data_IF_306427186494
#
_entry.id   IF_306427186494
#
_cell.length_a   1.000
_cell.length_b   1.000
_cell.length_c   1.000
_cell.angle_alpha   90.00
_cell.angle_beta   90.00
_cell.angle_gamma   90.00
#
_symmetry.space_group_name_H-M   'P 1'
#
loop_
_entity.id
_entity.type
_entity.pdbx_description
1 polymer ?
#
# COMPACT_ATOMS: atom_id res chain seq x y z
N UNK A 1 2.94 -7.74 -5.94
CA UNK A 1 2.84 -6.92 -4.36
C UNK A 1 1.09 -6.26 -4.24
N UNK A 2 1.23 -5.65 -3.82
CA UNK A 2 -0.22 -4.52 -3.25
C UNK A 2 -0.31 -3.89 -2.81
N UNK A 3 -1.34 -2.94 -2.53
CA UNK A 3 -1.91 -1.41 -2.68
C UNK A 3 -2.92 -1.38 -2.32
N UNK A 4 -2.89 -0.73 -0.58
CA UNK A 4 -4.09 0.02 0.29
C UNK A 4 -4.78 0.88 -0.81
N UNK A 5 -6.34 0.70 -1.20
CA UNK A 5 -6.89 1.68 -1.84
C UNK A 5 -8.10 2.25 -0.59
N UNK A 6 -8.69 3.30 -0.63
CA UNK A 6 -9.76 3.75 0.25
C UNK A 6 -11.09 4.14 -0.85
N UNK A 7 -12.15 4.10 -1.05
CA UNK A 7 -12.96 4.27 -1.96
C UNK A 7 -13.51 5.71 -1.85
N UNK A 8 -14.04 6.86 -2.38
CA UNK A 8 -14.56 7.73 -1.55
C UNK A 8 -15.92 7.61 -1.10
N UNK A 9 -16.40 8.33 -0.42
CA UNK A 9 -17.22 9.13 0.50
C UNK A 9 -18.80 8.76 0.21
N UNK A 10 -18.76 8.32 -0.54
CA UNK A 10 -19.93 7.11 -0.89
C UNK A 10 -19.87 5.78 -2.04
N UNK A 11 -20.79 5.27 -1.76
CA UNK A 11 -20.59 3.68 -3.05
C UNK A 11 -20.29 4.05 -4.07
N UNK A 12 -19.38 3.14 -4.29
CA UNK A 12 -18.91 3.24 -5.72
C UNK A 12 -18.09 1.44 -6.12
N UNK A 13 -18.70 1.28 -7.24
CA UNK A 13 -18.29 0.19 -8.09
C UNK A 13 -17.58 0.93 -8.81
N UNK A 14 -16.23 0.46 -9.14
CA UNK A 14 -15.14 0.56 -10.06
C UNK A 14 -14.29 -0.61 -11.00
N UNK A 15 -14.38 -0.67 -11.96
CA UNK A 15 -13.60 -2.09 -12.75
C UNK A 15 -12.10 -2.00 -13.17
N UNK A 16 -11.33 -2.80 -12.93
CA UNK A 16 -9.89 -2.90 -12.96
C UNK A 16 -9.36 -3.61 -13.91
N UNK A 17 -8.58 -3.73 -14.95
CA UNK A 17 -8.36 -5.21 -15.52
C UNK A 17 -9.29 -6.53 -15.59
N UNK A 18 -10.92 -6.24 -15.81
CA UNK A 18 -11.38 -6.85 -15.45
C UNK A 18 -12.50 -7.70 -14.39
N UNK A 19 -11.90 -6.95 -13.44
CA UNK A 19 -11.76 -7.12 -11.50
C UNK A 19 -12.64 -6.06 -11.34
N UNK A 20 -14.11 -6.54 -11.00
CA UNK A 20 -14.96 -5.22 -10.11
C UNK A 20 -14.53 -5.43 -8.61
N UNK A 21 -14.47 -4.20 -8.12
CA UNK A 21 -14.11 -3.74 -6.86
C UNK A 21 -15.65 -2.56 -6.47
N UNK A 22 -16.06 -3.10 -5.56
CA UNK A 22 -16.98 -2.76 -4.85
C UNK A 22 -16.83 -1.70 -3.37
N UNK A 23 -16.88 -0.34 -3.34
CA UNK A 23 -16.38 0.67 -2.56
C UNK A 23 -17.32 0.43 -1.26
N UNK A 24 -17.43 0.66 0.03
CA UNK A 24 -18.51 1.08 0.86
C UNK A 24 -17.61 2.52 1.67
N UNK A 25 -17.90 3.52 1.54
CA UNK A 25 -17.18 4.30 2.31
C UNK A 25 -16.71 4.16 3.91
N UNK A 26 -15.23 4.27 3.79
CA UNK A 26 -14.84 4.76 5.21
C UNK A 26 -13.61 3.39 5.26
N UNK A 27 -14.35 1.70 4.06
CA UNK A 27 -13.89 0.48 4.25
C UNK A 27 -12.79 0.74 3.12
N UNK A 28 -10.94 0.28 3.74
CA UNK A 28 -9.93 -0.01 2.86
C UNK A 28 -10.13 -1.20 2.09
N UNK A 29 -9.38 -1.17 0.77
CA UNK A 29 -9.38 -2.40 0.18
C UNK A 29 -7.66 -3.05 -0.40
N UNK A 30 -7.38 -3.72 -0.40
CA UNK A 30 -6.13 -4.07 -0.93
C UNK A 30 -6.33 -4.81 -1.82
N UNK A 31 -5.10 -4.44 -2.91
CA UNK A 31 -5.75 -4.75 -4.47
C UNK A 31 -4.56 -4.53 -5.02
N UNK A 32 -4.15 -5.63 -6.35
CA UNK A 32 -2.85 -6.13 -7.12
C UNK A 32 -2.68 -4.17 -7.35
N UNK A 33 -0.91 -3.54 -7.54
CA UNK A 33 -0.22 -3.04 -7.69
C UNK A 33 -1.20 -2.19 -9.02
N UNK A 34 -1.39 -3.16 -10.02
CA UNK A 34 -2.12 -2.55 -11.40
C UNK A 34 -2.95 -2.21 -11.14
N UNK A 35 -4.22 -2.42 -10.49
CA UNK A 35 -5.08 -1.90 -10.64
C UNK A 35 -5.32 -0.79 -9.61
N UNK A 36 -4.71 -0.88 -8.58
CA UNK A 36 -4.53 0.66 -7.90
C UNK A 36 -4.53 2.00 -8.32
N UNK A 37 -3.70 2.09 -9.56
CA UNK A 37 -3.81 2.99 -10.81
C UNK A 37 -5.27 3.88 -11.60
N UNK A 38 -5.52 2.75 -11.69
CA UNK A 38 -6.94 2.30 -12.65
C UNK A 38 -7.91 2.97 -11.47
N UNK A 39 -7.94 2.41 -10.54
CA UNK A 39 -8.69 3.08 -9.31
C UNK A 39 -8.84 4.03 -8.82
N UNK A 40 -7.72 4.38 -8.67
CA UNK A 40 -7.16 6.13 -8.58
C UNK A 40 -7.89 6.72 -9.20
N UNK A 41 -7.13 6.47 -10.71
CA UNK A 41 -7.23 7.13 -11.92
C UNK A 41 -9.46 7.23 -11.76
N UNK A 42 -10.13 6.59 -11.39
CA UNK A 42 -11.79 6.40 -10.93
C UNK A 42 -12.49 6.42 -9.53
N UNK A 43 -10.65 7.85 -8.97
CA UNK A 43 -11.12 8.64 -7.93
C UNK A 43 -11.42 7.68 -6.57
N UNK A 44 -10.08 6.81 -6.20
CA UNK A 44 -10.40 6.06 -5.15
C UNK A 44 -8.94 6.63 -4.61
N UNK A 45 -8.90 6.99 -3.82
CA UNK A 45 -7.61 7.50 -2.78
C UNK A 45 -6.85 5.98 -2.28
N UNK A 46 -5.71 6.40 -3.26
CA UNK A 46 -4.21 5.10 -3.06
C UNK A 46 -3.60 5.58 -1.65
N UNK A 47 -3.94 4.82 -1.02
CA UNK A 47 -2.99 4.75 0.37
C UNK A 47 -1.62 4.62 0.80
N UNK A 48 -1.15 2.99 -0.27
CA UNK A 48 0.19 2.99 -0.39
C UNK A 48 0.36 1.42 -0.47
N UNK A 49 1.76 1.01 -0.81
CA UNK A 49 2.02 -0.63 -0.41
C UNK A 49 1.75 -1.14 0.43
N UNK A 50 1.37 -2.45 0.55
CA UNK A 50 0.54 -3.48 2.04
C UNK A 50 0.59 -4.71 1.66
N UNK A 51 1.37 -4.89 3.26
CA UNK A 51 1.37 -6.52 2.60
C UNK A 51 1.88 -6.89 4.25
N UNK A 52 2.42 -8.56 4.71
CA UNK A 52 3.05 -9.12 5.88
C UNK A 52 4.81 -8.52 5.74
N UNK A 53 5.27 -8.58 6.96
CA UNK A 53 6.87 -8.58 6.95
C UNK A 53 8.09 -9.02 6.01
N UNK A 54 7.50 -9.83 5.73
CA UNK A 54 8.07 -10.98 4.85
C UNK A 54 8.00 -10.70 3.58
N UNK A 55 6.79 -9.70 2.97
CA UNK A 55 7.00 -9.22 1.88
C UNK A 55 7.10 -7.72 1.75
N UNK A 56 8.25 -6.96 2.77
CA UNK A 56 8.60 -5.90 2.50
C UNK A 56 9.42 -5.35 1.38
N UNK A 57 9.29 -4.45 0.67
CA UNK A 57 10.58 -4.53 -0.32
C UNK A 57 12.13 -4.19 0.38
N UNK A 58 13.10 -5.49 -0.01
CA UNK A 58 14.30 -5.64 0.56
C UNK A 58 15.46 -5.09 -0.72
N UNK A 59 16.61 -4.81 -0.23
CA UNK A 59 17.80 -4.05 -0.94
C UNK A 59 18.33 -5.11 -1.95
N UNK A 60 17.64 -6.11 -2.23
CA UNK A 60 18.03 -7.59 -3.41
C UNK A 60 16.40 -7.67 -4.03
N UNK A 61 15.67 -6.21 -3.67
CA UNK A 61 14.57 -6.49 -4.97
C UNK A 61 14.78 -6.68 -6.12
N UNK A 62 14.46 -7.21 -7.21
CA UNK A 62 14.22 -7.03 -8.23
C UNK A 62 13.71 -5.78 -9.25
N UNK A 63 13.15 -5.14 -8.00
CA UNK A 63 12.88 -4.17 -8.49
C UNK A 63 13.90 -2.59 -8.25
N UNK A 64 14.80 -2.00 -9.20
CA UNK A 64 15.73 -1.27 -8.99
C UNK A 64 15.00 -0.44 -7.88
N UNK A 65 15.96 0.37 -7.06
CA UNK A 65 15.88 1.62 -5.90
C UNK A 65 15.13 1.07 -5.40
N UNK A 66 14.24 -0.10 -4.59
CA UNK A 66 13.38 -0.56 -3.22
C UNK A 66 14.67 -1.43 -2.34
N UNK A 67 14.48 -0.86 -1.35
CA UNK A 67 13.72 0.60 -0.32
C UNK A 67 14.52 1.50 -0.82
N UNK A 68 13.52 2.66 -1.08
CA UNK A 68 14.67 4.07 -1.02
C UNK A 68 14.52 4.59 0.67
N UNK A 69 15.17 5.72 0.68
CA UNK A 69 14.63 6.04 2.03
C UNK A 69 13.29 7.14 2.03
N UNK A 70 13.17 7.21 3.10
CA UNK A 70 11.70 7.70 3.06
C UNK A 70 10.71 7.04 2.00
N UNK A 71 10.72 5.82 1.83
CA UNK A 71 9.68 4.73 1.34
C UNK A 71 8.32 4.32 2.61
N UNK A 72 7.56 4.19 2.48
CA UNK A 72 6.37 3.81 3.25
C UNK A 72 5.73 2.71 2.56
N UNK A 73 5.35 1.75 3.76
CA UNK A 73 4.92 0.49 3.88
C UNK A 73 3.74 0.33 4.84
N UNK A 74 2.85 -0.24 4.76
CA UNK A 74 1.79 -0.60 5.38
C UNK A 74 1.97 -2.05 5.69
N UNK A 75 2.66 -2.45 7.16
CA UNK A 75 2.95 -4.00 7.63
C UNK A 75 1.76 -4.08 8.03
N UNK A 76 1.32 -5.53 7.42
CA UNK A 76 -0.06 -6.12 7.78
C UNK A 76 0.53 -7.10 9.27
N UNK A 77 1.52 -7.43 9.44
CA UNK A 77 2.21 -8.34 10.47
C UNK A 77 2.00 -7.32 11.51
N UNK A 78 2.75 -6.11 11.88
CA UNK A 78 3.02 -5.23 13.09
C UNK A 78 1.37 -4.41 12.97
N UNK A 79 0.94 -4.52 11.72
CA UNK A 79 -0.41 -3.81 12.13
C UNK A 79 -0.22 -2.01 12.21
N UNK A 80 1.24 -1.81 11.26
CA UNK A 80 1.90 0.00 11.30
C UNK A 80 1.78 0.27 10.13
N UNK A 81 2.48 1.64 10.01
CA UNK A 81 2.90 2.33 8.80
C UNK A 81 4.52 2.04 9.35
N UNK A 82 4.58 1.50 8.21
CA UNK A 82 6.53 1.56 8.61
C UNK A 82 7.52 2.82 7.58
N UNK A 83 8.24 2.98 7.76
CA UNK A 83 9.20 4.05 6.61
C UNK A 83 10.36 3.61 6.88
N UNK A 84 11.11 3.35 5.41
CA UNK A 84 12.74 2.85 5.13
C UNK A 84 13.20 4.44 5.38
N UNK A 85 14.81 4.10 6.21
CA UNK A 85 15.35 5.25 6.56
C UNK A 85 16.52 5.49 6.10
N UNK A 86 16.67 4.70 5.59
CA UNK A 86 17.68 4.71 3.90
C UNK A 86 19.11 3.08 4.67
N UNK A 87 18.49 2.60 5.62
CA UNK A 87 19.30 1.45 5.82
C UNK A 87 18.12 -0.06 7.00
N UNK A 88 17.27 1.19 7.81
CA UNK A 88 16.30 -0.19 8.51
C UNK A 88 14.71 0.62 7.66
N UNK A 89 13.89 -0.24 8.37
CA UNK A 89 12.27 -0.29 8.38
C UNK A 89 12.27 0.55 9.39
N UNK A 90 11.70 1.59 10.03
CA UNK A 90 11.36 2.01 11.12
C UNK A 90 10.10 1.99 11.20
N UNK A 91 9.20 2.14 12.84
CA UNK A 91 7.84 2.38 12.74
C UNK A 91 7.97 3.76 12.38
N UNK A 92 6.35 4.57 11.87
CA UNK A 92 6.29 5.68 11.85
C UNK A 92 5.75 6.47 12.89
N UNK A 93 5.54 6.07 14.11
CA UNK A 93 5.12 6.37 15.16
C UNK A 93 5.79 6.56 15.64
N UNK A 94 6.92 5.84 16.16
CA UNK A 94 7.78 5.60 17.33
C UNK A 94 9.01 5.85 17.01
N UNK A 95 9.37 6.12 15.42
CA UNK A 95 10.85 5.64 14.79
C UNK A 95 12.01 4.60 15.58
N UNK A 96 11.30 3.70 16.12
CA UNK A 96 12.17 2.46 16.54
C UNK A 96 12.31 1.57 15.46
N UNK A 97 13.13 1.15 15.26
CA UNK A 97 13.69 -0.06 14.28
C UNK A 97 12.41 -1.40 14.32
N UNK A 98 12.16 -1.78 12.92
CA UNK A 98 10.99 -3.17 13.16
C UNK A 98 11.29 -4.05 12.06
#
# INVERSE_FOLDING_TARGET
MTTRVLPPNYPKTSEAYGRVYVGSPGVTQDVPDGDALILGANGWNILGRVGPTSQRPLNNSTVPREPFAGMEYIDTTLGALIIFDGSAWRNAATGAIV
#
